data_IF_316857427112
#
_entry.id   IF_316857427112
#
_cell.length_a   1.000
_cell.length_b   1.000
_cell.length_c   1.000
_cell.angle_alpha   90.00
_cell.angle_beta   90.00
_cell.angle_gamma   90.00
#
_symmetry.space_group_name_H-M   'P 1'
#
loop_
_entity.id
_entity.type
_entity.pdbx_description
1 polymer ?
#
# COMPACT_ATOMS: atom_id res chain seq x y z
N UNK A 1 -1.78 2.75 -19.28
CA UNK A 1 -3.05 2.27 -20.29
C UNK A 1 -2.93 0.95 -20.71
N UNK A 2 -1.46 0.41 -21.04
CA UNK A 2 -2.13 -0.74 -21.70
C UNK A 2 -2.18 -1.71 -20.23
N UNK A 3 -1.77 -1.92 -19.32
CA UNK A 3 -1.74 -2.56 -18.48
C UNK A 3 -3.68 -2.58 -17.84
N UNK A 4 -4.17 -1.74 -17.91
CA UNK A 4 -5.86 -1.20 -17.34
C UNK A 4 -6.52 -1.95 -18.61
N UNK A 5 -6.01 -1.68 -20.05
CA UNK A 5 -6.48 -2.63 -21.27
C UNK A 5 -6.32 -4.48 -21.05
N UNK A 6 -5.37 -4.77 -20.61
CA UNK A 6 -5.32 -5.96 -20.50
C UNK A 6 -6.20 -6.69 -19.14
N UNK A 7 -6.46 -5.74 -18.20
CA UNK A 7 -7.64 -6.38 -17.26
C UNK A 7 -9.34 -6.69 -18.02
N UNK A 8 -9.66 -5.90 -18.90
CA UNK A 8 -10.21 -5.86 -19.32
C UNK A 8 -10.94 -7.31 -20.81
N UNK A 9 -10.21 -8.27 -20.91
CA UNK A 9 -9.91 -9.33 -21.86
C UNK A 9 -9.91 -10.50 -20.89
N UNK A 10 -9.91 -10.40 -19.64
CA UNK A 10 -10.46 -11.60 -19.12
C UNK A 10 -11.56 -11.64 -18.30
N UNK A 11 -12.75 -12.38 -18.81
CA UNK A 11 -13.91 -13.03 -18.53
C UNK A 11 -14.37 -12.88 -16.67
N UNK A 12 -14.01 -11.71 -16.57
CA UNK A 12 -14.26 -10.97 -15.03
C UNK A 12 -15.34 -11.75 -14.28
N UNK A 13 -15.05 -12.89 -13.36
CA UNK A 13 -16.92 -12.49 -12.62
C UNK A 13 -16.22 -11.42 -11.75
N UNK A 14 -17.69 -10.59 -11.60
CA UNK A 14 -17.15 -9.16 -10.56
C UNK A 14 -17.29 -9.65 -9.47
N UNK A 15 -17.42 -10.85 -8.79
CA UNK A 15 -17.14 -11.40 -6.93
C UNK A 15 -15.81 -11.60 -7.14
N UNK A 16 -14.62 -11.61 -8.49
CA UNK A 16 -13.58 -11.77 -8.06
C UNK A 16 -12.71 -10.32 -7.71
N UNK A 17 -13.58 -9.10 -7.98
CA UNK A 17 -12.86 -7.71 -8.09
C UNK A 17 -13.03 -7.10 -6.90
N UNK A 18 -11.92 -6.29 -6.39
CA UNK A 18 -12.22 -5.44 -4.85
C UNK A 18 -11.45 -4.71 -5.20
N UNK A 19 -11.89 -3.35 -4.65
CA UNK A 19 -11.59 -2.01 -4.48
C UNK A 19 -11.41 -1.51 -2.89
N UNK A 20 -10.49 -1.31 -2.69
CA UNK A 20 -10.40 -0.27 -1.38
C UNK A 20 -9.73 0.71 -1.44
N UNK A 21 -8.79 0.71 -0.05
CA UNK A 21 -7.48 1.64 0.10
C UNK A 21 -7.62 1.55 2.01
N UNK A 22 -6.43 2.60 2.38
CA UNK A 22 -5.98 2.43 3.38
C UNK A 22 -5.66 4.47 3.57
N UNK A 23 -5.87 4.16 5.12
CA UNK A 23 -5.46 5.85 5.39
C UNK A 23 -4.04 5.56 6.59
N UNK A 24 -3.68 5.82 6.83
CA UNK A 24 -2.77 6.31 7.78
C UNK A 24 -2.66 7.93 8.27
N UNK A 25 -2.56 8.39 9.48
CA UNK A 25 -2.86 9.59 9.91
C UNK A 25 -1.49 9.35 11.30
N UNK A 26 -0.61 10.46 11.13
CA UNK A 26 0.28 10.02 12.20
C UNK A 26 0.75 11.23 12.83
N UNK A 27 0.72 12.22 14.11
CA UNK A 27 0.94 13.57 14.69
C UNK A 27 2.04 13.25 15.80
N UNK A 28 2.77 13.47 15.61
CA UNK A 28 3.77 13.94 16.79
C UNK A 28 3.57 15.33 17.62
N UNK A 29 3.41 15.59 18.40
CA UNK A 29 3.32 16.68 19.52
C UNK A 29 4.72 17.39 19.62
N UNK A 30 5.56 16.83 20.20
CA UNK A 30 7.11 16.90 20.48
C UNK A 30 7.58 17.79 19.01
N UNK A 31 7.59 17.15 18.09
CA UNK A 31 8.31 17.16 16.57
C UNK A 31 7.62 18.29 16.21
N UNK A 32 6.44 18.44 16.09
CA UNK A 32 5.50 19.63 15.58
C UNK A 32 5.00 18.51 14.24
N UNK A 33 5.45 16.95 14.18
CA UNK A 33 4.99 16.43 12.55
C UNK A 33 3.97 16.23 12.68
N UNK A 34 3.46 16.40 11.09
CA UNK A 34 2.27 15.73 11.02
C UNK A 34 2.43 15.10 9.67
N UNK A 35 1.90 13.35 9.51
CA UNK A 35 2.16 12.87 8.29
C UNK A 35 0.74 12.67 7.91
N UNK A 36 0.45 12.37 6.93
CA UNK A 36 -1.03 11.77 6.47
C UNK A 36 -0.50 11.25 4.93
N UNK A 37 -1.08 9.64 5.22
CA UNK A 37 -1.30 9.28 3.75
C UNK A 37 -2.29 8.32 3.22
N UNK A 38 -3.01 8.40 2.26
CA UNK A 38 -4.15 7.56 1.79
C UNK A 38 -3.71 6.86 0.62
N UNK A 39 -3.75 5.60 0.39
CA UNK A 39 -3.37 4.55 -0.52
C UNK A 39 -4.83 3.77 -0.96
N UNK A 40 -5.54 4.27 -2.16
CA UNK A 40 -6.22 3.44 -2.58
C UNK A 40 -6.07 2.22 -3.29
N UNK A 41 -6.54 1.38 -3.29
CA UNK A 41 -5.83 0.24 -4.03
C UNK A 41 -7.29 -0.49 -5.04
N UNK A 42 -6.84 -1.37 -5.98
CA UNK A 42 -7.91 -1.70 -6.40
C UNK A 42 -7.34 -3.60 -7.19
N UNK A 43 -8.24 -4.49 -6.80
CA UNK A 43 -7.26 -6.20 -7.06
C UNK A 43 -8.24 -6.83 -7.44
N UNK A 44 -7.72 -7.75 -8.29
CA UNK A 44 -7.99 -9.13 -8.18
C UNK A 44 -8.20 -10.60 -7.59
N UNK A 45 -8.75 -11.49 -7.73
CA UNK A 45 -8.70 -12.37 -6.47
C UNK A 45 -8.56 -13.64 -8.11
N UNK A 46 -7.35 -13.72 -8.10
CA UNK A 46 -7.41 -15.44 -9.51
C UNK A 46 -7.66 -16.44 -8.51
N UNK A 47 -7.87 -16.31 -7.24
CA UNK A 47 -8.89 -18.09 -6.43
C UNK A 47 -8.51 -17.44 -4.95
N UNK A 48 -8.98 -18.22 -3.93
CA UNK A 48 -8.98 -18.16 -2.54
C UNK A 48 -7.43 -17.65 -1.75
N UNK A 49 -6.61 -18.31 -2.48
CA UNK A 49 -4.99 -18.12 -2.16
C UNK A 49 -4.44 -16.72 -3.05
N UNK A 50 -4.67 -16.36 -3.66
CA UNK A 50 -3.58 -15.92 -4.38
C UNK A 50 -4.54 -14.06 -5.27
N UNK A 51 -4.19 -13.40 -5.14
CA UNK A 51 -4.96 -12.14 -5.69
C UNK A 51 -3.69 -11.40 -6.47
N UNK A 52 -4.31 -10.68 -7.18
CA UNK A 52 -2.91 -9.43 -8.23
C UNK A 52 -3.98 -7.92 -7.84
N UNK A 53 -3.14 -6.80 -7.47
CA UNK A 53 -3.47 -5.59 -7.18
C UNK A 53 -2.55 -4.29 -7.64
N UNK A 54 -3.30 -3.23 -7.48
CA UNK A 54 -2.30 -1.95 -7.40
C UNK A 54 -2.76 -1.06 -6.83
N UNK A 55 -2.02 -0.71 -5.53
CA UNK A 55 -1.71 0.37 -4.69
C UNK A 55 -1.28 1.87 -5.18
N UNK A 56 -2.21 2.97 -4.76
CA UNK A 56 -1.67 4.34 -5.45
C UNK A 56 -1.78 5.06 -3.87
N UNK A 57 -0.22 5.12 -3.45
CA UNK A 57 0.12 6.31 -2.15
C UNK A 57 0.17 7.45 -2.65
N UNK A 58 -0.44 7.90 -1.87
CA UNK A 58 -0.18 9.79 -1.80
C UNK A 58 0.41 9.70 -0.19
N UNK A 59 1.28 10.53 0.40
CA UNK A 59 1.60 10.86 1.46
C UNK A 59 1.82 12.47 1.60
N UNK A 60 1.63 13.20 2.69
CA UNK A 60 2.30 14.67 2.71
C UNK A 60 2.14 14.47 4.59
N UNK A 61 3.81 14.81 4.16
CA UNK A 61 4.68 14.66 5.58
C UNK A 61 4.71 16.33 5.73
N UNK A 62 4.32 17.06 6.99
CA UNK A 62 4.21 18.48 7.64
C UNK A 62 5.62 17.68 8.71
N UNK A 63 6.64 18.91 8.55
CA UNK A 63 7.69 18.60 9.61
C UNK A 63 8.00 20.14 10.40
N UNK A 64 7.04 21.19 10.32
CA UNK A 64 7.07 22.39 11.45
C UNK A 64 7.81 23.53 10.39
N UNK A 65 8.78 23.04 9.57
CA UNK A 65 9.09 24.01 8.31
C UNK A 65 9.29 23.82 7.15
N UNK A 66 9.02 22.19 6.89
CA UNK A 66 9.15 22.10 5.63
C UNK A 66 7.83 21.21 5.39
N UNK A 67 7.63 21.34 4.27
CA UNK A 67 6.49 20.20 3.56
C UNK A 67 7.06 19.29 2.36
N UNK A 68 6.32 17.59 2.43
CA UNK A 68 7.09 16.89 1.63
C UNK A 68 6.03 16.25 1.03
N UNK A 69 5.38 16.00 0.03
CA UNK A 69 4.63 15.26 -0.88
C UNK A 69 5.22 14.00 -1.34
N UNK A 70 4.90 12.91 -1.44
CA UNK A 70 4.95 12.02 -2.26
C UNK A 70 3.67 10.99 -2.76
N UNK A 71 4.48 10.74 -3.81
CA UNK A 71 3.55 10.13 -4.70
C UNK A 71 3.69 8.49 -5.33
N UNK A 72 3.74 7.40 -4.94
CA UNK A 72 4.23 6.08 -5.55
C UNK A 72 2.45 5.40 -6.59
N UNK A 73 3.31 4.21 -7.18
CA UNK A 73 2.29 3.24 -7.97
C UNK A 73 3.20 1.83 -7.09
N UNK A 74 2.28 1.15 -6.17
CA UNK A 74 2.35 -0.09 -6.06
C UNK A 74 2.29 -1.68 -6.30
N UNK A 75 1.93 -2.06 -7.54
CA UNK A 75 1.53 -3.09 -8.54
C UNK A 75 2.48 -4.44 -6.86
N UNK A 76 1.15 -5.26 -6.52
CA UNK A 76 1.56 -5.87 -5.50
C UNK A 76 0.94 -7.38 -6.40
N UNK A 77 1.08 -8.66 -5.52
CA UNK A 77 0.92 -10.00 -5.55
C UNK A 77 0.36 -10.55 -4.16
N UNK A 78 -0.60 -11.01 -3.83
CA UNK A 78 -0.84 -10.75 -2.50
C UNK A 78 -1.51 -12.67 -2.40
N UNK A 79 -0.82 -13.26 -1.22
CA UNK A 79 -0.08 -14.05 -1.00
C UNK A 79 -1.43 -14.62 0.21
N UNK A 80 -2.53 -15.03 0.71
CA UNK A 80 -3.19 -15.91 1.32
C UNK A 80 -3.27 -16.69 1.98
N UNK A 81 -2.14 -16.92 3.06
CA UNK A 81 -1.76 -18.36 3.59
C UNK A 81 -2.71 -18.93 4.63
N UNK A 82 -3.42 -17.92 5.10
CA UNK A 82 -5.10 -18.63 6.23
C UNK A 82 -6.02 -17.65 5.86
N UNK A 83 -7.15 -18.70 5.83
CA UNK A 83 -8.65 -17.84 5.59
C UNK A 83 -9.68 -18.77 6.18
N UNK A 84 -10.43 -18.16 7.07
CA UNK A 84 -11.63 -18.87 7.45
C UNK A 84 -12.83 -17.54 7.37
N UNK A 85 -13.77 -18.54 7.73
CA UNK A 85 -15.08 -17.21 7.53
C UNK A 85 -15.37 -15.80 7.99
N UNK A 86 -14.30 -15.88 9.05
CA UNK A 86 -14.45 -14.29 9.56
C UNK A 86 -12.95 -13.60 9.54
N UNK A 87 -11.65 -14.31 8.77
CA UNK A 87 -10.43 -13.56 9.05
C UNK A 87 -9.66 -14.15 7.95
N UNK A 88 -8.80 -13.46 7.11
CA UNK A 88 -7.80 -13.71 6.19
C UNK A 88 -6.57 -12.97 6.81
N UNK A 89 -5.57 -13.82 6.71
CA UNK A 89 -3.97 -13.42 6.78
C UNK A 89 -3.26 -13.98 5.51
N UNK A 90 -3.24 -12.73 5.09
CA UNK A 90 -2.38 -12.14 3.32
C UNK A 90 -0.57 -11.83 3.83
N UNK A 91 -0.02 -11.95 2.90
CA UNK A 91 1.51 -11.10 2.63
C UNK A 91 1.39 -10.55 1.19
N UNK A 92 1.47 -9.67 1.18
CA UNK A 92 1.95 -8.99 -0.08
C UNK A 92 3.22 -8.70 -0.45
N UNK A 93 3.69 -8.96 -2.05
CA UNK A 93 4.63 -8.66 -2.42
C UNK A 93 4.61 -7.29 -3.41
N UNK A 94 5.43 -6.68 -2.89
CA UNK A 94 5.07 -5.50 -3.78
C UNK A 94 6.23 -4.66 -4.41
N UNK A 95 6.29 -3.82 -5.73
CA UNK A 95 7.02 -3.33 -6.08
C UNK A 95 7.06 -1.88 -6.31
N UNK A 96 6.85 -0.61 -5.82
CA UNK A 96 6.89 0.41 -5.83
C UNK A 96 7.67 1.58 -6.75
N UNK A 97 7.59 2.27 -7.12
CA UNK A 97 7.95 3.11 -7.89
C UNK A 97 7.20 4.66 -7.32
N UNK A 98 8.09 5.46 -7.05
CA UNK A 98 7.68 7.07 -6.57
C UNK A 98 8.59 8.22 -6.73
N UNK A 99 7.61 9.39 -6.53
CA UNK A 99 8.68 10.42 -6.64
C UNK A 99 7.82 11.57 -5.65
N UNK A 100 8.85 11.90 -4.69
CA UNK A 100 9.35 12.76 -3.62
C UNK A 100 9.46 14.29 -4.33
N UNK A 101 8.86 15.28 -3.55
CA UNK A 101 8.67 17.01 -4.02
C UNK A 101 8.57 17.14 -2.32
N UNK A 102 10.20 17.97 -2.53
CA UNK A 102 10.22 18.75 -0.97
C UNK A 102 9.70 20.47 -1.04
N UNK A 103 9.21 20.90 -0.37
CA UNK A 103 8.44 22.14 -1.14
C UNK A 103 10.07 23.18 -1.12
N UNK A 104 10.26 23.85 -2.35
CA UNK A 104 11.40 24.35 -2.76
C UNK A 104 12.60 23.89 -3.45
N UNK A 105 12.83 22.67 -3.28
CA UNK A 105 13.99 21.48 -3.49
C UNK A 105 12.97 20.85 -4.77
N UNK A 106 14.26 19.70 -5.31
CA UNK A 106 14.18 19.28 -6.39
C UNK A 106 12.92 17.63 -6.34
N UNK A 107 12.60 17.29 -7.20
CA UNK A 107 11.99 16.26 -7.28
C UNK A 107 12.88 15.09 -7.00
N UNK A 108 12.65 14.09 -5.93
CA UNK A 108 13.22 12.84 -6.32
C UNK A 108 12.54 11.50 -6.27
N UNK A 109 13.31 10.43 -7.10
CA UNK A 109 12.56 9.53 -7.79
C UNK A 109 13.29 8.18 -6.54
N UNK A 110 12.23 8.00 -6.05
CA UNK A 110 12.42 6.60 -5.16
C UNK A 110 11.70 5.33 -5.75
N UNK A 111 12.38 4.28 -5.24
CA UNK A 111 12.06 2.21 -5.70
C UNK A 111 11.71 1.46 -4.71
N UNK A 112 10.75 1.34 -4.32
CA UNK A 112 11.07 -0.45 -3.19
C UNK A 112 10.33 -1.46 -3.74
N UNK A 113 10.78 -2.37 -3.36
CA UNK A 113 10.25 -3.76 -3.41
C UNK A 113 10.54 -4.73 -2.27
N UNK A 114 9.36 -5.18 -1.79
CA UNK A 114 9.39 -5.94 -0.61
C UNK A 114 7.84 -6.55 -0.29
N UNK A 115 8.02 -7.19 1.06
CA UNK A 115 6.82 -7.90 1.71
C UNK A 115 6.33 -7.07 2.73
N UNK A 116 5.21 -7.04 3.06
CA UNK A 116 4.13 -6.64 3.56
C UNK A 116 2.24 -7.43 4.27
N UNK A 117 3.08 -8.13 5.59
CA UNK A 117 1.81 -8.70 5.99
C UNK A 117 0.82 -8.06 6.45
N UNK A 118 -0.65 -8.68 6.07
CA UNK A 118 -1.76 -8.04 6.65
C UNK A 118 -2.75 -9.30 7.28
N UNK A 119 -3.77 -8.41 7.56
CA UNK A 119 -5.10 -8.97 8.11
C UNK A 119 -6.12 -8.45 7.27
N UNK A 120 -7.11 -9.39 6.73
CA UNK A 120 -8.22 -8.92 6.43
C UNK A 120 -9.58 -9.05 7.51
N UNK A 121 -10.21 -8.77 7.73
CA UNK A 121 -11.46 -8.98 9.04
C UNK A 121 -12.81 -8.92 8.21
N UNK A 122 -13.52 -9.70 7.95
CA UNK A 122 -15.10 -9.72 6.76
C UNK A 122 -16.05 -9.41 7.91
N UNK A 123 -16.22 -8.15 7.90
CA UNK A 123 -17.31 -7.88 8.06
C UNK A 123 -19.20 -8.31 7.56
N UNK A 124 -18.87 -8.27 6.39
CA UNK A 124 -19.93 -8.69 5.84
C UNK A 124 -19.75 -9.66 4.36
N UNK A 125 -20.39 -9.82 3.08
CA UNK A 125 -20.43 -11.01 2.00
C UNK A 125 -19.21 -10.07 1.26
N UNK A 126 -19.56 -8.76 1.45
CA UNK A 126 -18.63 -7.66 0.09
C UNK A 126 -17.77 -6.36 1.03
N UNK A 127 -17.65 -6.45 2.60
CA UNK A 127 -16.80 -5.70 3.02
C UNK A 127 -15.92 -6.05 4.09
N UNK A 128 -14.75 -6.08 3.89
CA UNK A 128 -13.27 -6.25 4.49
C UNK A 128 -13.14 -4.98 5.70
N UNK A 129 -12.42 -5.03 6.57
CA UNK A 129 -11.54 -4.40 7.44
C UNK A 129 -10.50 -5.03 7.08
N UNK A 130 -9.36 -4.20 6.27
CA UNK A 130 -7.98 -4.63 6.21
C UNK A 130 -7.07 -3.73 7.10
N UNK A 131 -5.90 -4.49 8.02
CA UNK A 131 -4.78 -3.76 7.91
C UNK A 131 -3.72 -4.45 7.54
N UNK A 132 -2.70 -3.51 7.70
CA UNK A 132 -1.58 -3.91 6.86
C UNK A 132 -0.35 -3.45 7.78
N UNK A 133 0.53 -4.10 8.17
CA UNK A 133 1.45 -3.45 9.38
C UNK A 133 3.05 -4.12 8.74
N UNK A 134 4.08 -3.22 8.93
CA UNK A 134 5.12 -3.27 8.61
C UNK A 134 5.71 -3.42 7.35
N UNK A 135 7.13 -3.44 7.21
CA UNK A 135 7.32 -3.60 5.91
C UNK A 135 9.36 -4.37 5.71
N UNK A 136 9.30 -5.58 4.61
CA UNK A 136 10.32 -6.02 5.13
C UNK A 136 10.87 -5.90 3.31
N UNK A 137 11.93 -5.48 3.23
CA UNK A 137 12.63 -5.43 1.58
C UNK A 137 13.49 -4.55 1.44
N UNK A 138 13.70 -3.54 0.42
CA UNK A 138 14.98 -3.45 -0.39
C UNK A 138 13.89 -2.02 -0.66
N UNK A 139 14.86 -0.54 -0.63
CA UNK A 139 14.75 0.42 -0.49
C UNK A 139 15.81 1.24 -0.92
N UNK A 140 15.75 2.14 -2.47
CA UNK A 140 16.33 3.09 -3.41
C UNK A 140 15.70 4.18 -3.07
N UNK A 141 16.88 5.41 -2.55
CA UNK A 141 16.46 6.64 -3.28
C UNK A 141 17.61 7.12 -4.41
N UNK A 142 17.00 7.86 -5.70
CA UNK A 142 17.65 7.91 -6.90
C UNK A 142 18.80 9.18 -6.73
N UNK A 143 17.95 10.01 -5.81
CA UNK A 143 18.93 11.02 -5.58
C UNK A 143 19.87 11.53 -4.16
N UNK A 144 19.81 10.14 -3.15
CA UNK A 144 20.56 10.62 -1.86
C UNK A 144 21.14 8.91 -2.57
N UNK A 145 23.08 8.93 -2.16
CA UNK A 145 23.43 7.41 -1.99
C UNK A 145 23.24 7.04 -0.67
N UNK A 146 22.49 5.71 -0.98
CA UNK A 146 22.04 5.19 0.25
C UNK A 146 21.15 4.10 -0.24
N UNK A 147 21.25 2.47 -0.66
CA UNK A 147 20.00 1.76 -1.05
C UNK A 147 20.00 1.07 0.71
N UNK A 148 19.08 0.42 1.53
CA UNK A 148 18.68 0.18 2.37
C UNK A 148 17.81 -0.96 2.69
N UNK A 149 18.62 -2.24 2.66
CA UNK A 149 17.44 -3.66 3.11
C UNK A 149 17.18 -3.49 4.78
N UNK A 150 15.99 -4.35 5.12
CA UNK A 150 15.98 -4.29 6.21
C UNK A 150 14.35 -4.64 6.70
N UNK A 151 13.84 -5.58 7.75
CA UNK A 151 12.62 -5.23 8.29
C UNK A 151 12.30 -3.69 9.55
N UNK A 152 11.00 -3.14 8.75
CA UNK A 152 10.58 -2.21 9.68
C UNK A 152 9.71 -2.28 9.80
N UNK A 153 9.35 -2.15 11.56
CA UNK A 153 7.72 -2.82 12.20
C UNK A 153 7.96 -1.42 13.37
N UNK A 154 6.89 -0.82 12.60
CA UNK A 154 6.70 0.37 13.56
C UNK A 154 5.24 0.95 13.79
N UNK A 155 4.54 1.01 14.54
CA UNK A 155 3.10 1.69 14.97
C UNK A 155 2.74 2.81 13.43
N UNK A 156 4.11 3.52 12.88
CA UNK A 156 3.85 4.24 12.01
C UNK A 156 3.61 3.60 10.61
N UNK A 157 3.81 2.38 10.36
CA UNK A 157 3.67 1.36 9.25
C UNK A 157 2.66 0.61 9.57
N UNK A 158 1.39 0.92 10.16
CA UNK A 158 0.12 0.67 10.46
C UNK A 158 -0.76 1.12 9.49
N UNK A 159 -1.05 0.35 9.00
CA UNK A 159 -2.19 1.49 7.63
C UNK A 159 -3.40 0.62 7.60
N UNK A 160 -4.57 1.24 7.85
CA UNK A 160 -6.35 0.79 7.98
C UNK A 160 -6.97 1.37 7.37
N UNK A 161 -7.64 0.35 6.28
CA UNK A 161 -8.33 0.54 5.66
C UNK A 161 -9.39 -0.57 5.11
N UNK A 162 -10.25 -0.65 4.34
CA UNK A 162 -11.71 -1.08 3.91
C UNK A 162 -11.59 -1.90 2.20
N UNK A 163 -11.27 -3.04 2.08
CA UNK A 163 -12.04 -3.56 0.95
C UNK A 163 -13.55 -3.95 0.79
N UNK A 164 -13.92 -3.52 -0.58
CA UNK A 164 -15.33 -3.61 -1.73
C UNK A 164 -15.00 -4.68 -2.34
N UNK A 165 -15.16 -6.17 -2.02
CA UNK A 165 -15.72 -7.21 -3.17
C UNK A 165 -16.95 -7.05 -3.69
N UNK A 166 -16.99 -7.14 -4.75
CA UNK A 166 -18.33 -7.21 -6.03
C UNK A 166 -19.02 -8.74 -5.82
#
# INVERSE_FOLDING_TARGET
LLVVVMLATIAVKAQDIYVGGSLNVWRNSTGNTTSFKVAPEVGYNFNETWALGAELDYSHDYNGSLSTNAFSVAPYIRWSYYQNDAVRLFLDGAAAIGFVKVKDGDTSKAGQIGFRPGIAVKLNDHFSFIAKYGFLGYRRNVNTPGDSFGLKLTSEDLSIGFHYAF
#
